data_IF_069300908802
#
_entry.id   IF_069300908802
#
_cell.length_a   1.000
_cell.length_b   1.000
_cell.length_c   1.000
_cell.angle_alpha   90.00
_cell.angle_beta   90.00
_cell.angle_gamma   90.00
#
_symmetry.space_group_name_H-M   'P 1'
#
loop_
_entity.id
_entity.type
_entity.pdbx_description
1 polymer ?
#
# COMPACT_ATOMS: atom_id res chain seq x y z
N UNK A 1 19.34 2.61 25.28
CA UNK A 1 19.99 2.54 23.78
C UNK A 1 19.10 3.42 23.08
N UNK A 2 20.33 4.03 22.12
CA UNK A 2 19.91 5.36 21.20
C UNK A 2 19.69 4.52 20.23
N UNK A 3 18.40 4.28 19.67
CA UNK A 3 17.69 3.84 18.10
C UNK A 3 18.64 4.59 17.45
N UNK A 4 19.44 3.81 16.47
CA UNK A 4 19.57 5.15 15.14
C UNK A 4 18.83 5.11 14.43
N UNK A 5 18.30 6.61 13.97
CA UNK A 5 17.09 6.90 13.52
C UNK A 5 17.76 6.61 12.03
N UNK A 6 17.72 6.35 11.19
CA UNK A 6 17.90 6.27 9.31
C UNK A 6 16.37 6.95 8.87
N UNK A 7 16.70 7.43 7.80
CA UNK A 7 15.99 7.86 6.92
C UNK A 7 16.14 7.27 5.93
N UNK A 8 15.25 6.29 4.93
CA UNK A 8 14.91 6.21 3.76
C UNK A 8 14.53 7.08 2.76
N UNK A 9 14.70 7.05 1.45
CA UNK A 9 13.90 7.62 0.01
C UNK A 9 13.81 6.98 -0.41
N UNK A 10 12.57 6.75 -1.20
CA UNK A 10 12.86 5.88 -2.33
C UNK A 10 11.89 6.18 -3.45
N UNK A 11 12.27 6.00 -4.77
CA UNK A 11 11.22 6.29 -5.97
C UNK A 11 11.39 5.14 -6.72
N UNK A 12 10.44 4.93 -6.74
CA UNK A 12 9.67 3.21 -7.26
C UNK A 12 9.15 3.96 -8.70
N UNK A 13 9.90 3.53 -9.40
CA UNK A 13 9.47 3.59 -11.45
C UNK A 13 8.62 2.92 -12.01
N UNK A 14 7.79 2.76 -12.70
CA UNK A 14 6.40 1.80 -12.84
C UNK A 14 6.50 2.24 -14.34
N UNK A 15 6.81 1.98 -15.31
CA UNK A 15 6.85 2.63 -17.11
C UNK A 15 6.00 1.97 -17.55
N UNK A 16 5.13 1.00 -16.98
CA UNK A 16 4.14 0.23 -17.44
C UNK A 16 2.98 1.80 -16.87
N UNK A 17 2.83 1.87 -16.15
CA UNK A 17 1.67 2.91 -15.20
C UNK A 17 2.17 4.27 -15.79
N UNK A 18 3.41 4.57 -16.40
CA UNK A 18 3.95 5.94 -16.98
C UNK A 18 4.05 7.16 -15.34
N UNK A 19 4.38 6.01 -14.00
CA UNK A 19 4.58 6.79 -12.96
C UNK A 19 5.80 6.16 -12.07
N UNK A 20 5.63 7.60 -11.29
CA UNK A 20 6.53 7.61 -10.07
C UNK A 20 6.30 7.79 -8.70
N UNK A 21 6.38 6.38 -7.75
CA UNK A 21 5.69 6.44 -6.69
C UNK A 21 7.30 6.95 -5.84
N UNK A 22 6.74 8.07 -4.93
CA UNK A 22 7.87 8.43 -4.34
C UNK A 22 7.85 8.93 -2.63
N UNK A 23 8.75 7.99 -1.55
CA UNK A 23 8.61 8.33 -0.53
C UNK A 23 9.64 8.45 0.65
N UNK A 24 9.38 8.84 1.46
CA UNK A 24 10.52 9.24 2.64
C UNK A 24 9.73 8.36 3.94
N UNK A 25 10.55 7.64 4.43
CA UNK A 25 10.41 6.87 5.23
C UNK A 25 11.58 6.81 6.32
N UNK A 26 11.12 6.75 7.76
CA UNK A 26 12.03 6.57 8.92
C UNK A 26 11.94 4.89 9.14
N UNK A 27 13.44 4.94 9.64
CA UNK A 27 13.73 3.28 9.90
C UNK A 27 15.05 3.23 11.64
N UNK A 28 14.43 2.23 12.88
CA UNK A 28 13.46 1.73 11.93
C UNK A 28 12.09 1.93 12.26
N UNK A 29 11.02 1.72 11.37
CA UNK A 29 9.39 2.22 11.65
C UNK A 29 9.25 1.66 13.50
N UNK A 30 9.56 2.99 14.09
CA UNK A 30 9.29 2.36 15.47
C UNK A 30 7.54 2.52 15.59
N UNK A 31 7.08 1.26 15.69
CA UNK A 31 5.96 0.67 15.99
C UNK A 31 4.63 1.81 15.50
N UNK A 32 4.06 1.20 14.18
CA UNK A 32 2.68 1.92 13.86
C UNK A 32 2.26 3.21 13.74
N UNK A 33 3.25 4.17 14.61
CA UNK A 33 2.51 5.87 14.71
C UNK A 33 3.46 6.64 14.72
N UNK A 34 4.54 6.78 13.73
CA UNK A 34 5.10 7.48 13.57
C UNK A 34 4.39 8.86 12.27
N UNK A 35 3.01 9.21 12.95
CA UNK A 35 2.20 10.34 12.27
C UNK A 35 2.97 10.96 11.03
N UNK A 36 4.30 11.85 11.58
CA UNK A 36 4.97 12.35 10.43
C UNK A 36 5.85 11.68 9.30
N UNK A 37 5.64 10.42 8.97
CA UNK A 37 5.94 9.46 8.18
C UNK A 37 4.54 9.27 7.15
N UNK A 38 3.93 9.26 7.84
CA UNK A 38 2.52 8.83 7.13
C UNK A 38 2.34 9.79 5.86
N UNK A 39 2.73 10.84 5.76
CA UNK A 39 2.41 11.81 5.12
C UNK A 39 2.99 12.72 3.75
N UNK A 40 4.16 11.73 3.37
CA UNK A 40 5.51 12.45 2.39
C UNK A 40 5.44 11.16 1.41
N UNK A 41 3.91 10.51 0.83
CA UNK A 41 4.11 9.73 0.04
C UNK A 41 3.19 10.25 -1.29
N UNK A 42 4.19 10.59 -2.68
CA UNK A 42 2.75 11.12 -3.83
C UNK A 42 3.66 10.16 -5.01
N UNK A 43 2.39 10.06 -5.79
CA UNK A 43 2.42 9.75 -6.56
C UNK A 43 3.06 10.96 -8.05
N UNK A 44 3.51 10.88 -9.03
CA UNK A 44 4.00 11.60 -9.73
C UNK A 44 4.19 10.77 -11.55
N UNK A 45 3.68 11.83 -12.74
CA UNK A 45 3.88 11.54 -13.85
C UNK A 45 5.42 11.30 -13.98
N UNK A 46 5.70 10.10 -14.72
CA UNK A 46 6.86 9.63 -14.24
C UNK A 46 7.86 10.60 -15.65
N UNK A 47 7.55 11.23 -16.37
CA UNK A 47 7.98 12.12 -17.51
C UNK A 47 7.93 13.66 -16.82
N UNK A 48 7.85 13.85 -15.94
CA UNK A 48 7.44 15.81 -14.82
C UNK A 48 8.57 15.34 -13.74
N UNK A 49 8.65 13.90 -13.39
CA UNK A 49 8.90 13.63 -12.19
C UNK A 49 10.53 13.58 -12.14
N UNK A 50 10.86 15.08 -10.89
CA UNK A 50 12.16 15.25 -10.41
C UNK A 50 12.48 14.54 -9.38
N UNK A 51 12.88 13.65 -9.01
CA UNK A 51 13.55 12.74 -7.66
C UNK A 51 14.51 14.26 -7.04
N UNK A 52 13.62 14.17 -6.07
CA UNK A 52 14.21 15.15 -5.21
C UNK A 52 15.45 14.43 -4.22
N UNK A 53 15.84 13.43 -4.51
CA UNK A 53 16.98 12.70 -3.28
C UNK A 53 17.61 11.59 -4.32
N UNK A 54 17.12 11.01 -5.80
CA UNK A 54 18.26 10.89 -6.76
C UNK A 54 19.07 11.74 -7.82
N UNK A 55 20.41 11.97 -7.44
CA UNK A 55 20.79 13.47 -8.75
C UNK A 55 20.87 12.81 -9.57
N UNK A 56 21.42 12.06 -10.16
CA UNK A 56 21.30 10.85 -11.47
C UNK A 56 19.65 10.45 -11.45
N UNK A 57 18.91 10.92 -11.57
CA UNK A 57 17.47 10.58 -12.52
C UNK A 57 17.52 9.14 -13.30
N UNK A 58 16.10 8.68 -13.30
CA UNK A 58 16.51 7.30 -13.66
C UNK A 58 15.89 7.75 -15.36
N UNK A 59 16.61 7.52 -16.69
CA UNK A 59 16.64 7.87 -18.21
C UNK A 59 15.19 7.96 -18.72
N UNK A 60 14.79 8.11 -19.53
CA UNK A 60 14.13 7.28 -20.54
C UNK A 60 14.32 6.91 -21.58
N UNK A 61 13.90 5.61 -22.09
CA UNK A 61 14.96 4.99 -23.27
C UNK A 61 14.46 5.85 -24.12
N UNK A 62 13.31 6.21 -24.67
CA UNK A 62 12.84 6.80 -25.57
C UNK A 62 11.35 7.94 -24.77
N UNK A 63 11.99 9.18 -25.74
CA UNK A 63 10.69 10.12 -25.23
C UNK A 63 9.60 10.54 -26.04
N UNK A 64 8.61 9.47 -26.21
CA UNK A 64 7.33 9.95 -26.98
C UNK A 64 6.67 11.06 -26.18
N UNK A 65 5.85 11.84 -26.76
CA UNK A 65 5.31 13.37 -26.67
C UNK A 65 4.23 12.50 -25.22
N UNK A 66 3.70 11.00 -25.70
CA UNK A 66 3.41 10.23 -23.86
C UNK A 66 3.70 9.23 -23.19
N UNK A 67 4.63 8.89 -23.40
CA UNK A 67 5.11 7.56 -22.67
C UNK A 67 6.79 7.84 -22.70
N UNK A 68 6.93 6.84 -21.28
CA UNK A 68 8.50 6.60 -21.24
C UNK A 68 9.05 5.02 -21.44
N UNK A 69 9.84 4.60 -22.07
CA UNK A 69 10.37 3.71 -22.47
C UNK A 69 10.85 3.44 -21.23
N UNK A 70 11.23 2.31 -20.39
CA UNK A 70 12.49 1.79 -19.25
C UNK A 70 13.89 1.47 -19.99
N UNK A 71 14.55 1.26 -19.46
CA UNK A 71 15.86 2.11 -19.86
C UNK A 71 16.80 0.95 -19.73
N UNK A 72 17.06 0.46 -20.39
CA UNK A 72 18.56 -1.04 -20.41
C UNK A 72 19.44 -0.60 -19.42
N UNK A 73 19.76 -1.77 -18.88
CA UNK A 73 21.18 -1.67 -17.84
C UNK A 73 21.73 -0.59 -17.88
N UNK A 74 22.41 -1.02 -19.53
CA UNK A 74 23.69 -0.11 -20.30
C UNK A 74 23.60 1.59 -19.70
N UNK A 75 22.32 1.96 -20.47
CA UNK A 75 21.78 3.36 -19.95
C UNK A 75 21.90 3.56 -18.58
N UNK A 76 21.33 2.40 -17.53
CA UNK A 76 21.11 3.05 -15.76
C UNK A 76 22.14 3.44 -15.69
N UNK A 77 23.25 2.28 -15.71
CA UNK A 77 24.40 2.70 -15.54
C UNK A 77 25.16 3.49 -15.85
N UNK A 78 25.00 3.92 -17.32
CA UNK A 78 26.16 4.71 -18.03
C UNK A 78 27.05 4.06 -18.24
N UNK A 79 27.28 2.60 -18.36
CA UNK A 79 28.22 1.50 -18.95
C UNK A 79 28.17 1.22 -19.97
N UNK A 80 29.14 0.37 -20.47
CA UNK A 80 29.12 0.19 -22.47
C UNK A 80 28.23 0.56 -23.27
N UNK A 81 28.14 0.46 -24.39
CA UNK A 81 27.67 1.38 -25.95
C UNK A 81 26.43 2.03 -25.67
N UNK A 82 26.24 3.24 -25.50
CA UNK A 82 27.55 3.94 -26.72
C UNK A 82 28.64 4.24 -25.29
N UNK A 83 28.24 4.33 -24.54
CA UNK A 83 29.57 5.48 -22.94
C UNK A 83 30.75 4.09 -23.42
N UNK A 84 32.14 5.13 -23.80
CA UNK A 84 33.05 4.37 -24.58
C UNK A 84 34.10 4.24 -22.81
N UNK A 85 34.11 3.19 -22.59
CA UNK A 85 35.35 3.02 -21.35
C UNK A 85 36.63 2.29 -21.75
N UNK A 86 37.71 3.09 -20.96
CA UNK A 86 38.88 2.54 -21.48
C UNK A 86 39.65 1.74 -19.79
N UNK A 87 40.37 0.87 -19.95
CA UNK A 87 40.77 0.34 -18.83
C UNK A 87 41.79 1.00 -18.59
N UNK A 88 41.70 0.68 -17.42
CA UNK A 88 43.38 1.92 -16.47
C UNK A 88 43.71 1.14 -16.03
N UNK A 89 43.30 0.21 -15.35
CA UNK A 89 44.52 -0.51 -14.29
C UNK A 89 43.59 -1.65 -13.49
N UNK A 90 44.29 -2.29 -12.59
CA UNK A 90 43.78 -3.13 -11.44
C UNK A 90 44.31 -2.69 -10.11
N UNK A 91 42.97 -2.58 -9.41
CA UNK A 91 42.73 -2.14 -8.26
C UNK A 91 42.47 -2.76 -6.89
N UNK A 92 43.10 -3.28 -5.74
CA UNK A 92 42.33 -3.13 -4.58
C UNK A 92 42.38 -2.23 -3.65
N UNK A 93 41.05 -1.72 -3.03
CA UNK A 93 41.07 -0.47 -2.44
C UNK A 93 39.94 -0.53 -1.85
N UNK A 94 39.53 -0.21 -0.07
CA UNK A 94 38.80 0.30 0.89
C UNK A 94 37.42 0.38 0.11
N UNK A 95 37.70 1.16 -0.99
CA UNK A 95 36.18 1.66 -1.78
C UNK A 95 35.40 0.40 -2.57
N UNK A 96 36.59 -0.53 -2.89
CA UNK A 96 36.08 -1.59 -3.31
C UNK A 96 35.61 -2.97 -2.49
N UNK A 97 35.85 -2.68 -1.15
CA UNK A 97 35.54 -3.48 -0.15
C UNK A 97 36.77 -4.53 0.17
N UNK A 98 37.86 -4.25 -0.43
CA UNK A 98 39.01 -4.76 -0.93
C UNK A 98 39.11 -5.73 -1.96
N UNK A 99 38.25 -6.10 -2.73
CA UNK A 99 37.75 -6.88 -3.89
C UNK A 99 38.46 -6.23 -5.12
N UNK A 100 39.32 -7.40 -5.71
CA UNK A 100 40.59 -6.72 -6.71
C UNK A 100 39.50 -6.82 -7.89
N UNK A 101 39.74 -5.53 -8.67
CA UNK A 101 38.73 -5.07 -9.74
C UNK A 101 39.36 -4.49 -10.58
N UNK A 102 39.34 -4.83 -11.75
CA UNK A 102 39.60 -3.77 -13.52
C UNK A 102 39.12 -2.57 -12.85
N UNK A 103 39.85 -1.53 -12.98
CA UNK A 103 39.30 -0.01 -13.30
C UNK A 103 39.24 0.72 -14.79
N UNK A 104 38.04 0.68 -15.16
CA UNK A 104 37.66 1.37 -16.47
C UNK A 104 36.98 2.63 -16.07
N UNK A 105 37.35 3.53 -16.93
CA UNK A 105 37.34 5.08 -16.93
C UNK A 105 36.93 5.64 -18.26
N UNK A 106 35.76 6.95 -18.29
CA UNK A 106 35.56 7.10 -19.63
C UNK A 106 35.05 8.76 -18.93
N UNK A 107 35.32 9.58 -19.92
CA UNK A 107 34.07 10.83 -19.98
C UNK A 107 32.67 10.74 -20.69
N UNK A 108 31.57 11.23 -20.07
CA UNK A 108 30.63 10.90 -20.48
C UNK A 108 29.83 12.04 -20.42
N UNK A 109 29.61 12.26 -21.42
CA UNK A 109 28.12 13.50 -22.02
C UNK A 109 27.29 12.84 -21.80
N UNK A 110 26.05 13.53 -21.00
CA UNK A 110 24.98 12.74 -20.60
C UNK A 110 24.02 13.51 -20.80
N UNK A 111 23.32 13.46 -21.63
CA UNK A 111 22.24 14.78 -22.41
C UNK A 111 21.14 14.57 -20.97
N UNK A 112 21.05 13.39 -20.10
CA UNK A 112 19.61 13.32 -19.32
C UNK A 112 19.60 14.44 -18.46
N UNK A 113 21.02 14.45 -17.58
CA UNK A 113 21.15 15.61 -16.07
C UNK A 113 21.52 17.26 -17.27
N UNK A 114 21.63 17.02 -18.67
CA UNK A 114 22.59 18.14 -19.35
C UNK A 114 23.92 18.49 -18.80
N UNK A 115 24.89 17.42 -18.58
CA UNK A 115 25.99 17.54 -17.97
C UNK A 115 27.41 16.61 -18.29
N UNK A 116 28.53 16.82 -18.22
CA UNK A 116 29.71 16.02 -18.65
C UNK A 116 30.54 16.02 -17.04
N UNK A 117 30.56 14.67 -17.55
CA UNK A 117 31.57 13.81 -15.78
C UNK A 117 32.36 12.75 -16.23
N UNK A 118 33.31 12.63 -15.45
CA UNK A 118 34.45 11.31 -15.09
C UNK A 118 33.82 10.32 -14.77
N UNK A 119 33.44 9.16 -15.05
CA UNK A 119 33.45 8.06 -14.22
C UNK A 119 34.07 6.97 -14.54
N UNK A 120 34.07 6.61 -13.03
CA UNK A 120 35.49 5.36 -12.41
C UNK A 120 34.70 4.02 -12.37
N UNK A 121 34.57 3.09 -12.92
CA UNK A 121 33.62 1.78 -13.29
C UNK A 121 35.11 0.81 -12.14
N UNK A 122 34.81 0.19 -11.33
CA UNK A 122 35.24 -1.28 -10.81
C UNK A 122 34.40 -2.52 -11.02
N UNK A 123 35.48 -3.47 -11.77
CA UNK A 123 35.21 -4.78 -12.07
C UNK A 123 35.55 -5.64 -11.45
N UNK A 124 34.86 -6.70 -11.01
CA UNK A 124 35.55 -7.66 -9.66
C UNK A 124 36.00 -8.55 -10.60
N UNK A 125 37.32 -8.92 -10.38
CA UNK A 125 37.63 -9.89 -11.15
C UNK A 125 37.78 -11.64 -10.10
N UNK A 126 38.33 -11.98 -9.12
CA UNK A 126 38.14 -12.43 -8.31
C UNK A 126 37.79 -13.12 -7.19
N UNK A 127 36.34 -12.79 -7.37
CA UNK A 127 35.31 -13.14 -5.97
C UNK A 127 35.11 -14.54 -5.88
N UNK A 128 34.90 -14.08 -4.33
CA UNK A 128 35.40 -15.15 -3.29
C UNK A 128 34.72 -16.24 -3.59
N UNK A 129 32.98 -16.15 -3.70
CA UNK A 129 31.84 -16.68 -3.95
C UNK A 129 31.43 -16.30 -5.54
N UNK A 130 30.34 -17.50 -5.25
CA UNK A 130 29.87 -17.38 -7.16
C UNK A 130 28.50 -16.83 -7.24
N UNK A 131 28.15 -16.01 -7.77
CA UNK A 131 27.06 -15.07 -8.13
C UNK A 131 25.61 -16.22 -8.63
N UNK A 132 24.63 -16.06 -8.57
CA UNK A 132 23.31 -16.62 -8.78
C UNK A 132 23.09 -16.77 -10.15
N UNK A 133 23.38 -15.58 -10.43
CA UNK A 133 22.95 -15.48 -11.99
C UNK A 133 24.36 -16.00 -13.04
N UNK A 134 25.07 -16.39 -12.28
CA UNK A 134 26.38 -17.24 -12.74
C UNK A 134 27.42 -16.61 -13.33
N UNK A 135 27.49 -15.02 -13.53
CA UNK A 135 28.77 -14.03 -13.84
C UNK A 135 29.80 -14.08 -13.08
N UNK A 136 30.82 -14.24 -13.51
CA UNK A 136 32.10 -14.65 -13.14
C UNK A 136 32.84 -13.09 -12.59
N UNK A 137 32.27 -11.57 -13.76
CA UNK A 137 32.52 -10.70 -13.20
C UNK A 137 31.47 -9.69 -12.99
N UNK A 138 31.44 -8.89 -12.03
CA UNK A 138 30.40 -7.94 -12.30
C UNK A 138 30.85 -6.54 -11.85
N UNK A 139 29.87 -5.65 -11.98
CA UNK A 139 30.49 -4.02 -11.41
C UNK A 139 30.11 -4.02 -9.84
N UNK A 140 31.42 -3.69 -9.13
CA UNK A 140 31.19 -3.64 -7.76
C UNK A 140 31.20 -1.96 -6.91
N UNK A 141 31.88 -1.12 -7.80
CA UNK A 141 31.65 0.39 -7.19
C UNK A 141 31.86 1.03 -8.45
N UNK A 142 31.05 2.23 -8.31
CA UNK A 142 31.61 2.99 -9.30
C UNK A 142 31.34 4.81 -8.54
N UNK A 143 32.68 5.34 -8.92
CA UNK A 143 32.66 6.97 -9.01
C UNK A 143 32.58 7.50 -9.84
N UNK A 144 31.61 9.34 -9.94
CA UNK A 144 31.16 9.68 -10.83
C UNK A 144 31.62 11.02 -10.82
N UNK A 145 32.30 12.37 -10.95
CA UNK A 145 32.65 13.39 -10.63
C UNK A 145 32.39 14.07 -11.64
N UNK A 146 31.75 15.61 -11.98
CA UNK A 146 31.59 16.25 -12.54
C UNK A 146 30.63 17.43 -12.79
N UNK A 147 29.72 17.68 -13.69
CA UNK A 147 29.38 18.95 -13.62
C UNK A 147 27.94 18.87 -14.56
N UNK A 148 26.96 19.32 -14.13
CA UNK A 148 25.59 19.49 -15.16
C UNK A 148 24.99 20.76 -14.81
N UNK A 149 24.10 21.54 -15.50
CA UNK A 149 23.39 22.21 -15.70
C UNK A 149 21.97 22.39 -15.36
N UNK A 150 21.29 22.80 -14.32
CA UNK A 150 19.72 22.87 -14.22
C UNK A 150 19.45 24.52 -14.35
N UNK A 151 18.38 24.90 -15.17
CA UNK A 151 18.05 25.64 -14.98
C UNK A 151 19.34 27.06 -15.45
N UNK A 152 20.10 26.54 -16.29
CA UNK A 152 21.34 27.74 -16.31
C UNK A 152 22.37 28.02 -15.03
N UNK A 153 21.81 27.44 -14.06
CA UNK A 153 23.00 27.03 -13.45
C UNK A 153 23.85 25.91 -13.04
N UNK A 154 24.82 26.16 -13.03
CA UNK A 154 26.10 24.75 -12.68
C UNK A 154 26.25 24.35 -12.16
N UNK A 155 26.26 23.20 -11.17
CA UNK A 155 26.12 22.18 -10.13
C UNK A 155 27.33 21.31 -10.46
N UNK A 156 28.26 21.47 -9.77
CA UNK A 156 29.64 20.16 -9.01
C UNK A 156 28.54 18.93 -8.48
N UNK A 157 28.84 17.41 -8.73
CA UNK A 157 28.22 16.31 -8.17
C UNK A 157 29.33 15.64 -8.09
N UNK A 158 29.40 14.80 -6.74
CA UNK A 158 30.63 13.67 -6.69
C UNK A 158 29.70 12.48 -6.14
N UNK A 159 29.71 11.20 -6.74
CA UNK A 159 28.23 10.68 -6.73
C UNK A 159 29.10 8.85 -6.94
N UNK A 160 28.77 8.49 -5.47
CA UNK A 160 29.62 6.94 -5.66
C UNK A 160 28.59 6.10 -5.59
N UNK A 161 28.61 5.20 -6.06
CA UNK A 161 27.74 3.81 -6.13
C UNK A 161 28.34 2.32 -6.02
N UNK A 162 27.71 1.83 -4.51
CA UNK A 162 28.00 0.64 -3.90
C UNK A 162 26.71 -0.38 -5.19
N UNK A 163 27.45 -1.80 -5.81
CA UNK A 163 26.55 -1.70 -6.81
C UNK A 163 26.25 -3.37 -5.97
N UNK A 164 25.12 -3.57 -4.91
CA UNK A 164 25.15 -5.15 -4.06
C UNK A 164 24.97 -5.77 -4.92
N UNK A 165 25.49 -7.19 -4.77
CA UNK A 165 25.09 -8.61 -5.67
C UNK A 165 24.67 -9.61 -4.24
N UNK A 166 23.74 -10.00 -4.84
CA UNK A 166 22.77 -11.32 -4.45
C UNK A 166 23.34 -12.69 -4.74
N UNK A 167 23.68 -13.41 -3.15
CA UNK A 167 24.38 -14.41 -3.41
C UNK A 167 23.41 -15.84 -3.75
N UNK A 168 22.00 -15.59 -3.95
CA UNK A 168 20.95 -16.15 -5.11
C UNK A 168 20.53 -15.58 -5.87
N UNK A 169 19.48 -16.21 -6.85
CA UNK A 169 18.86 -14.86 -7.86
C UNK A 169 17.43 -14.55 -6.65
N UNK A 170 17.63 -13.37 -6.22
CA UNK A 170 16.14 -12.61 -5.03
C UNK A 170 15.35 -13.17 -6.12
N UNK A 171 14.14 -13.50 -5.15
CA UNK A 171 12.71 -13.79 -5.55
C UNK A 171 12.24 -12.28 -5.34
N UNK A 172 12.14 -11.85 -7.23
CA UNK A 172 11.60 -10.19 -6.94
C UNK A 172 10.02 -10.30 -6.70
N UNK A 173 9.60 -9.95 -5.76
CA UNK A 173 8.14 -10.17 -4.90
C UNK A 173 7.62 -8.16 -5.65
N UNK A 174 5.81 -8.46 -5.29
CA UNK A 174 5.40 -7.24 -5.91
C UNK A 174 5.87 -6.14 -4.51
N UNK A 175 6.17 -6.66 -3.05
CA UNK A 175 6.36 -6.19 -2.46
C UNK A 175 7.55 -5.45 -1.97
N UNK A 176 8.95 -5.79 -2.90
CA UNK A 176 9.66 -4.64 -3.46
C UNK A 176 9.46 -3.48 -3.86
N UNK A 177 8.28 -3.41 -4.99
CA UNK A 177 8.13 -2.19 -5.60
C UNK A 177 7.01 -1.54 -4.93
N UNK A 178 6.56 -1.61 -3.64
CA UNK A 178 5.17 -0.89 -2.89
C UNK A 178 5.33 -0.41 -2.17
N UNK A 179 4.81 0.62 -1.49
CA UNK A 179 5.34 1.70 -0.70
C UNK A 179 5.09 0.62 0.84
N UNK A 180 5.98 1.58 1.82
CA UNK A 180 5.73 0.29 3.39
C UNK A 180 4.21 0.52 3.60
N UNK A 181 3.34 -0.95 4.15
CA UNK A 181 2.60 -1.06 4.72
C UNK A 181 1.82 0.32 5.76
N UNK A 182 2.91 0.54 6.07
CA UNK A 182 2.58 2.24 7.44
C UNK A 182 2.35 3.35 6.62
N UNK A 183 2.19 3.00 5.09
CA UNK A 183 2.29 4.66 4.58
C UNK A 183 0.42 4.63 3.96
N UNK A 184 0.21 5.57 3.70
CA UNK A 184 -0.77 6.09 2.88
C UNK A 184 -0.37 6.98 1.92
N UNK A 185 -0.45 6.77 0.03
CA UNK A 185 -0.10 7.69 -0.87
C UNK A 185 -1.39 8.04 -1.26
N UNK A 186 -1.58 9.70 -1.32
CA UNK A 186 -2.58 10.23 -1.96
C UNK A 186 -2.30 10.32 -3.26
N UNK A 187 -3.70 10.12 -3.95
CA UNK A 187 -3.97 10.09 -5.25
C UNK A 187 -3.74 8.73 -6.18
N UNK A 188 -3.10 7.87 -5.25
CA UNK A 188 -3.38 6.80 -6.34
C UNK A 188 -4.77 5.85 -6.50
N UNK A 189 -5.44 6.85 -6.68
CA UNK A 189 -7.18 6.22 -7.41
C UNK A 189 -7.32 5.46 -8.74
N UNK A 190 -6.84 6.20 -9.11
CA UNK A 190 -6.77 5.82 -10.28
C UNK A 190 -6.33 5.19 -11.22
N UNK A 191 -4.76 4.07 -10.39
CA UNK A 191 -4.64 2.68 -11.14
C UNK A 191 -5.65 1.62 -11.31
N UNK A 192 -6.31 1.64 -10.10
CA UNK A 192 -7.49 0.19 -9.67
C UNK A 192 -8.45 0.80 -9.09
N UNK A 193 -9.31 0.35 -9.79
CA UNK A 193 -11.04 0.35 -9.33
C UNK A 193 -11.38 -0.31 -8.05
N UNK A 194 -11.79 0.02 -7.16
CA UNK A 194 -12.54 -1.00 -5.68
C UNK A 194 -13.31 -2.01 -6.78
N UNK A 195 -13.54 -3.57 -6.99
CA UNK A 195 -14.17 -4.54 -7.13
C UNK A 195 -15.55 -4.12 -6.77
N UNK A 196 -16.55 -4.60 -7.75
CA UNK A 196 -17.55 -4.49 -7.66
C UNK A 196 -18.36 -5.21 -6.68
N UNK A 197 -19.37 -5.19 -5.63
CA UNK A 197 -19.47 -5.82 -4.53
C UNK A 197 -20.71 -7.06 -5.20
N UNK A 198 -20.47 -8.30 -4.28
CA UNK A 198 -21.62 -9.43 -4.99
C UNK A 198 -22.79 -8.64 -4.42
N UNK A 199 -23.78 -9.61 -5.17
CA UNK A 199 -24.88 -9.13 -5.10
C UNK A 199 -25.96 -9.73 -3.44
N UNK A 200 -24.99 -10.48 -3.49
CA UNK A 200 -25.72 -11.39 -2.54
C UNK A 200 -24.33 -11.92 -1.08
N UNK A 201 -24.09 -11.87 -0.19
CA UNK A 201 -23.28 -12.66 0.51
C UNK A 201 -23.34 -12.66 1.86
N UNK A 202 -22.73 -13.30 2.74
CA UNK A 202 -22.35 -13.48 4.43
C UNK A 202 -21.46 -12.98 4.66
N UNK A 203 -21.25 -12.53 6.33
CA UNK A 203 -19.61 -12.47 6.64
C UNK A 203 -20.06 -12.61 8.10
N UNK A 204 -19.13 -12.46 9.23
CA UNK A 204 -18.81 -12.13 10.60
C UNK A 204 -17.88 -11.08 10.78
N UNK A 205 -18.25 -9.91 11.57
CA UNK A 205 -17.92 -8.84 11.87
C UNK A 205 -17.24 -9.39 13.66
N UNK A 206 -15.90 -9.30 13.84
CA UNK A 206 -15.93 -9.07 15.54
C UNK A 206 -15.13 -7.96 16.11
N UNK A 207 -15.43 -7.92 16.84
CA UNK A 207 -15.00 -5.88 17.80
C UNK A 207 -14.33 -6.13 18.68
N UNK A 208 -12.92 -6.08 18.78
CA UNK A 208 -12.05 -5.89 20.11
C UNK A 208 -11.53 -5.10 20.48
N UNK A 209 -11.56 -4.63 21.85
CA UNK A 209 -10.85 -3.60 22.75
C UNK A 209 -9.42 -4.25 22.94
N UNK A 210 -8.47 -3.23 22.59
CA UNK A 210 -6.94 -4.23 22.84
C UNK A 210 -6.14 -2.07 23.74
N UNK A 211 -5.83 -2.34 24.21
CA UNK A 211 -4.36 -1.18 24.96
C UNK A 211 -3.22 -1.80 24.60
N UNK A 212 -2.01 -0.58 24.37
CA UNK A 212 -0.69 -0.88 23.92
C UNK A 212 -0.05 -0.48 24.98
N UNK A 213 0.93 -0.56 25.72
CA UNK A 213 1.65 -0.18 26.63
C UNK A 213 2.86 0.77 25.65
N UNK A 214 3.26 1.29 26.47
CA UNK A 214 4.35 2.27 26.34
C UNK A 214 5.59 2.10 25.31
N UNK A 215 5.78 0.65 25.14
CA UNK A 215 6.56 0.55 23.85
C UNK A 215 5.91 0.75 23.01
N UNK A 216 4.64 0.09 22.67
CA UNK A 216 3.78 -0.54 21.83
C UNK A 216 3.43 -1.97 21.58
N UNK A 217 3.86 -2.48 22.82
CA UNK A 217 2.99 -4.04 22.80
C UNK A 217 1.89 -4.07 23.26
N UNK A 218 0.94 -5.40 22.72
CA UNK A 218 -0.21 -5.65 23.77
C UNK A 218 0.03 -5.51 25.12
N UNK A 219 -0.81 -4.85 26.37
CA UNK A 219 -0.98 -5.28 27.51
C UNK A 219 -2.74 -5.43 27.84
N UNK A 220 -2.37 -6.38 28.55
CA UNK A 220 -3.85 -6.97 28.80
C UNK A 220 -4.78 -7.77 27.95
N UNK A 221 -4.17 -7.78 26.64
CA UNK A 221 -5.13 -9.10 25.65
C UNK A 221 -5.85 -8.39 25.12
N UNK A 222 -6.90 -9.32 24.01
CA UNK A 222 -8.03 -8.54 23.36
C UNK A 222 -9.15 -8.94 24.43
N UNK A 223 -10.34 -7.92 23.93
CA UNK A 223 -11.57 -7.94 25.00
C UNK A 223 -12.14 -7.55 23.92
N UNK A 224 -13.55 -8.93 23.64
CA UNK A 224 -14.60 -8.92 23.00
C UNK A 224 -15.60 -7.86 23.26
N UNK A 225 -15.99 -7.23 22.31
CA UNK A 225 -17.36 -5.75 22.41
C UNK A 225 -18.31 -6.62 21.80
N UNK A 226 -17.91 -6.90 20.74
CA UNK A 226 -19.08 -6.88 20.05
C UNK A 226 -18.60 -8.55 18.72
N UNK A 227 -19.91 -8.93 18.31
CA UNK A 227 -19.84 -9.97 17.13
C UNK A 227 -21.01 -9.90 16.67
N UNK A 228 -20.93 -9.83 14.73
CA UNK A 228 -22.28 -9.92 14.00
C UNK A 228 -22.10 -10.64 13.19
N UNK A 229 -23.23 -11.31 12.68
CA UNK A 229 -23.37 -12.25 11.47
C UNK A 229 -24.38 -11.56 10.51
N UNK A 230 -23.59 -11.54 9.44
CA UNK A 230 -24.71 -10.29 8.04
C UNK A 230 -25.00 -11.87 6.83
N UNK A 231 -26.19 -11.63 6.86
CA UNK A 231 -26.42 -12.37 5.66
C UNK A 231 -27.34 -10.97 4.44
N UNK A 232 -26.87 -11.00 3.46
CA UNK A 232 -27.39 -9.83 2.30
C UNK A 232 -27.78 -10.24 1.02
N UNK A 233 -28.89 -9.98 0.52
CA UNK A 233 -29.70 -10.43 -0.65
C UNK A 233 -30.38 -9.28 -1.19
N UNK A 234 -29.62 -8.54 -2.52
CA UNK A 234 -30.36 -7.64 -3.48
C UNK A 234 -31.31 -8.48 -4.18
N UNK A 235 -31.03 -9.56 -4.22
CA UNK A 235 -32.43 -10.50 -5.09
C UNK A 235 -33.58 -10.70 -4.48
N UNK A 236 -33.65 -10.61 -3.00
CA UNK A 236 -34.54 -10.78 -2.14
C UNK A 236 -34.88 -9.34 -1.15
N UNK A 237 -34.52 -8.67 -1.56
CA UNK A 237 -34.15 -7.75 -1.13
C UNK A 237 -34.22 -7.75 0.54
N UNK A 238 -33.46 -8.25 0.84
CA UNK A 238 -33.21 -8.32 2.27
C UNK A 238 -32.01 -8.92 2.88
N UNK A 239 -32.02 -8.42 4.27
CA UNK A 239 -30.70 -8.11 5.27
C UNK A 239 -30.73 -8.93 6.49
N UNK A 240 -30.00 -9.76 6.82
CA UNK A 240 -30.23 -10.25 8.23
C UNK A 240 -28.96 -9.88 8.86
N UNK A 241 -29.01 -9.35 10.23
CA UNK A 241 -27.87 -9.11 11.27
C UNK A 241 -27.72 -9.70 12.71
N UNK A 242 -27.65 -11.41 12.79
CA UNK A 242 -27.35 -11.81 14.01
C UNK A 242 -26.38 -11.08 14.85
N UNK A 243 -26.50 -10.62 15.90
CA UNK A 243 -25.45 -10.03 16.40
C UNK A 243 -25.80 -10.39 18.11
N UNK A 244 -24.33 -10.37 18.70
CA UNK A 244 -24.29 -9.85 20.24
C UNK A 244 -23.82 -8.36 20.19
N UNK A 245 -24.80 -7.50 20.77
CA UNK A 245 -24.65 -6.01 20.42
C UNK A 245 -23.56 -5.56 21.75
N UNK A 246 -23.04 -4.63 21.22
CA UNK A 246 -22.20 -3.50 22.02
C UNK A 246 -23.11 -2.52 22.93
N UNK A 247 -22.39 -1.97 23.70
CA UNK A 247 -22.92 -0.68 24.71
C UNK A 247 -22.95 0.63 23.29
N UNK A 248 -22.66 0.95 21.85
CA UNK A 248 -23.07 1.49 21.08
C UNK A 248 -24.56 0.61 20.38
N UNK A 249 -24.03 -0.47 19.66
CA UNK A 249 -25.32 -0.82 19.45
C UNK A 249 -26.55 -0.71 19.84
N UNK A 250 -26.73 -1.20 21.24
CA UNK A 250 -27.88 -0.43 22.16
C UNK A 250 -28.45 0.41 22.03
N UNK A 251 -27.60 1.77 21.79
CA UNK A 251 -28.51 2.69 21.86
C UNK A 251 -28.03 3.78 20.58
N UNK A 252 -28.16 1.91 19.66
CA UNK A 252 -28.26 2.58 18.07
C UNK A 252 -29.78 2.76 17.27
N UNK A 253 -30.44 2.56 16.67
CA UNK A 253 -31.62 3.02 16.01
C UNK A 253 -32.88 1.73 16.25
N UNK A 254 -31.75 0.70 16.11
CA UNK A 254 -32.77 -0.59 16.12
C UNK A 254 -32.99 -0.65 17.49
N UNK A 255 -32.14 -0.88 18.34
CA UNK A 255 -32.11 -1.38 19.51
C UNK A 255 -32.57 -0.65 20.08
N UNK A 256 -32.17 1.11 20.37
CA UNK A 256 -32.87 2.33 21.58
C UNK A 256 -34.39 1.44 21.84
N UNK A 257 -35.12 0.98 21.28
CA UNK A 257 -36.80 1.14 21.65
C UNK A 257 -36.88 -0.20 21.88
N UNK A 258 -35.36 -1.44 22.10
CA UNK A 258 -36.05 -2.72 22.93
C UNK A 258 -35.52 -2.53 24.16
N UNK A 259 -35.87 -2.97 25.24
CA UNK A 259 -35.77 -3.29 26.92
C UNK A 259 -35.08 -4.71 27.20
N UNK A 260 -34.19 -4.72 28.30
CA UNK A 260 -33.85 -6.00 28.49
C UNK A 260 -33.03 -6.15 27.69
N UNK A 261 -32.08 -6.19 26.66
CA UNK A 261 -31.02 -6.52 25.84
C UNK A 261 -29.89 -6.91 26.64
N UNK A 262 -29.95 -8.35 26.94
CA UNK A 262 -29.18 -8.76 27.86
C UNK A 262 -28.12 -10.20 26.70
N UNK A 263 -28.98 -10.44 25.59
CA UNK A 263 -28.60 -11.50 24.55
C UNK A 263 -28.29 -11.47 23.67
N UNK A 264 -28.24 -12.64 22.70
CA UNK A 264 -28.21 -12.73 21.17
C UNK A 264 -29.73 -11.46 20.94
N UNK A 265 -29.22 -10.93 19.58
CA UNK A 265 -30.46 -10.49 18.49
C UNK A 265 -30.64 -10.60 17.28
N UNK A 266 -31.59 -11.32 16.85
CA UNK A 266 -31.14 -11.45 15.59
C UNK A 266 -32.33 -10.26 14.63
N UNK A 267 -32.09 -9.38 13.65
CA UNK A 267 -32.32 -8.24 13.01
C UNK A 267 -32.48 -8.30 11.48
N UNK A 268 -34.15 -8.99 11.21
CA UNK A 268 -34.32 -9.03 9.79
C UNK A 268 -34.68 -7.65 9.34
N UNK A 269 -33.89 -7.22 8.07
CA UNK A 269 -34.65 -5.76 7.31
C UNK A 269 -35.14 -6.36 5.82
N UNK A 270 -36.95 -5.93 5.55
CA UNK A 270 -37.32 -6.24 4.55
C UNK A 270 -37.50 -5.01 3.87
N UNK A 271 -36.96 -4.52 3.06
CA UNK A 271 -36.69 -3.53 2.45
C UNK A 271 -37.68 -3.43 1.12
N UNK A 272 -38.31 -4.62 0.96
CA UNK A 272 -39.55 -4.48 0.43
C UNK A 272 -40.74 -3.87 0.75
N UNK A 273 -40.79 -4.22 2.38
CA UNK A 273 -42.47 -3.66 2.81
C UNK A 273 -41.63 -2.34 3.81
N UNK A 274 -40.51 -2.52 4.09
CA UNK A 274 -39.92 -1.23 4.80
C UNK A 274 -40.30 -1.02 6.29
N UNK A 275 -39.98 -2.58 6.68
CA UNK A 275 -39.90 -3.17 8.11
C UNK A 275 -38.64 -3.88 8.71
N UNK A 276 -37.81 -3.36 10.01
CA UNK A 276 -37.38 -4.47 10.45
C UNK A 276 -38.18 -5.40 11.58
N UNK A 277 -37.53 -6.47 11.32
CA UNK A 277 -38.12 -7.69 12.85
C UNK A 277 -36.70 -7.96 13.69
N UNK A 278 -37.31 -7.43 15.08
CA UNK A 278 -36.07 -7.56 15.78
C UNK A 278 -36.60 -8.54 16.50
N UNK A 279 -35.66 -9.73 16.86
CA UNK A 279 -35.89 -11.03 17.68
C UNK A 279 -35.28 -11.31 18.90
N UNK A 280 -35.55 -11.22 20.07
CA UNK A 280 -34.65 -11.41 20.87
C UNK A 280 -34.72 -12.81 21.72
N UNK A 281 -33.35 -13.62 21.37
CA UNK A 281 -32.92 -15.01 21.49
C UNK A 281 -33.21 -15.56 22.95
N UNK A 282 -33.21 -14.64 24.12
CA UNK A 282 -33.78 -14.95 25.50
C UNK A 282 -35.47 -14.99 25.94
N UNK A 283 -35.53 -14.11 25.46
CA UNK A 283 -37.33 -13.75 25.83
C UNK A 283 -38.16 -14.12 24.89
N UNK A 284 -38.12 -14.75 23.78
CA UNK A 284 -38.96 -14.56 22.63
C UNK A 284 -40.14 -13.72 21.79
N UNK A 285 -39.31 -12.08 22.27
CA UNK A 285 -39.93 -11.56 22.06
C UNK A 285 -39.64 -11.00 20.33
N UNK A 286 -40.48 -10.36 19.93
CA UNK A 286 -40.18 -10.06 18.25
C UNK A 286 -41.18 -8.50 18.01
N UNK A 287 -40.08 -7.43 17.95
CA UNK A 287 -40.71 -6.37 17.73
C UNK A 287 -40.96 -6.24 16.37
N UNK A 288 -41.47 -5.32 15.57
CA UNK A 288 -41.72 -4.99 14.26
C UNK A 288 -41.44 -3.39 14.17
N UNK A 289 -40.28 -2.64 13.47
CA UNK A 289 -40.09 -1.38 13.57
C UNK A 289 -40.20 -1.14 12.06
N UNK A 290 -40.35 0.11 11.52
CA UNK A 290 -40.24 0.62 10.51
C UNK A 290 -38.70 1.39 10.46
N UNK A 291 -38.25 1.31 9.04
CA UNK A 291 -36.79 1.13 8.58
C UNK A 291 -36.55 3.00 8.43
N UNK A 292 -35.97 3.61 9.09
CA UNK A 292 -35.73 4.52 9.41
C UNK A 292 -34.67 4.87 8.39
N UNK A 293 -33.93 5.76 8.30
CA UNK A 293 -32.86 6.63 7.60
C UNK A 293 -31.66 6.04 8.53
N UNK A 294 -31.67 6.36 9.54
CA UNK A 294 -30.71 5.98 10.57
C UNK A 294 -29.80 4.41 10.67
N UNK A 295 -31.44 3.53 9.70
CA UNK A 295 -30.86 2.34 10.25
C UNK A 295 -29.84 1.75 9.46
N UNK A 296 -28.94 0.42 9.83
CA UNK A 296 -27.82 -0.02 9.28
C UNK A 296 -28.08 -0.36 7.93
N UNK A 297 -27.08 0.02 7.19
CA UNK A 297 -27.20 -0.36 5.45
C UNK A 297 -27.85 0.81 4.34
N UNK A 298 -28.93 1.57 5.48
CA UNK A 298 -29.62 2.74 4.60
C UNK A 298 -28.60 4.06 4.16
N UNK A 299 -28.57 4.10 3.05
CA UNK A 299 -27.85 5.60 2.75
C UNK A 299 -28.16 6.85 3.38
N UNK A 300 -26.95 7.45 3.77
CA UNK A 300 -27.47 8.61 4.62
C UNK A 300 -28.03 10.05 4.21
N UNK A 301 -27.52 9.69 2.56
CA UNK A 301 -28.21 10.97 1.90
C UNK A 301 -30.09 10.75 1.60
N UNK A 302 -30.31 9.66 1.79
CA UNK A 302 -31.91 8.93 1.73
C UNK A 302 -32.70 9.02 3.03
N UNK A 303 -33.58 10.18 3.10
CA UNK A 303 -34.14 9.66 4.36
C UNK A 303 -35.06 9.15 4.52
N UNK A 304 -35.27 7.68 2.94
CA UNK A 304 -36.77 6.90 3.09
C UNK A 304 -35.70 5.84 3.03
N UNK A 305 -34.40 5.25 3.38
CA UNK A 305 -33.46 4.41 3.06
C UNK A 305 -33.86 3.40 1.84
N UNK A 306 -34.15 4.15 0.76
CA UNK A 306 -34.51 3.63 -0.58
C UNK A 306 -33.85 3.02 -1.05
N UNK A 307 -32.53 3.69 -1.22
CA UNK A 307 -31.28 3.23 -1.15
C UNK A 307 -30.14 2.73 -0.15
N UNK A 308 -29.77 1.36 -0.74
CA UNK A 308 -28.48 0.93 0.52
C UNK A 308 -27.55 0.96 0.07
N UNK A 309 -26.87 1.24 0.96
CA UNK A 309 -25.48 1.57 1.27
C UNK A 309 -24.58 -0.16 1.86
N UNK A 310 -24.17 -0.55 1.18
CA UNK A 310 -23.66 -2.00 0.97
C UNK A 310 -22.56 -2.16 1.42
N UNK A 311 -21.96 -1.34 1.11
CA UNK A 311 -20.37 -0.70 0.57
C UNK A 311 -20.07 -0.23 2.00
N UNK A 312 -20.88 0.59 2.99
CA UNK A 312 -20.76 0.76 3.93
C UNK A 312 -20.49 0.02 4.92
N UNK A 313 -21.11 -1.32 4.72
CA UNK A 313 -20.73 -2.79 5.88
C UNK A 313 -19.32 -2.88 5.76
N UNK A 314 -18.11 -2.55 4.74
CA UNK A 314 -17.15 -2.87 4.53
C UNK A 314 -16.44 -1.85 4.72
N UNK A 315 -16.60 -0.82 5.08
CA UNK A 315 -16.54 1.03 4.90
C UNK A 315 -15.52 1.52 3.81
N UNK A 316 -15.94 1.09 2.31
CA UNK A 316 -15.76 1.06 1.45
C UNK A 316 -16.55 2.96 1.12
N UNK A 317 -15.47 3.75 0.94
CA UNK A 317 -16.55 4.83 0.86
C UNK A 317 -15.43 5.47 -0.22
N UNK A 318 -15.78 6.89 -1.30
CA UNK A 318 -15.28 7.36 -2.76
C UNK A 318 -13.96 7.34 -2.45
N UNK A 319 -13.60 8.04 -1.01
CA UNK A 319 -12.29 8.53 -0.74
C UNK A 319 -10.90 7.45 -0.48
N UNK A 320 -11.44 6.19 -0.95
CA UNK A 320 -10.09 4.75 -0.71
C UNK A 320 -9.30 5.13 -1.77
N UNK A 321 -8.20 5.13 -1.44
CA UNK A 321 -6.85 5.14 -2.61
C UNK A 321 -6.27 3.74 -2.76
N UNK A 322 -6.24 3.49 -3.93
CA UNK A 322 -5.62 2.45 -4.03
C UNK A 322 -4.11 2.31 -3.27
N UNK A 323 -3.41 0.97 -2.92
CA UNK A 323 -1.88 1.28 -2.22
C UNK A 323 -1.31 0.16 -2.75
N UNK A 324 -1.67 -0.71 -3.47
CA UNK A 324 -0.47 -1.79 -3.85
C UNK A 324 -0.92 -3.30 -3.46
N UNK A 325 -0.37 -4.14 -3.88
CA UNK A 325 -0.70 -5.67 -3.27
C UNK A 325 0.18 -6.29 -2.17
N UNK A 326 -0.38 -6.03 -1.01
CA UNK A 326 -0.23 -6.48 0.36
C UNK A 326 -0.27 -8.05 0.80
N UNK A 327 -0.06 -8.73 1.65
CA UNK A 327 -0.30 -9.74 1.95
C UNK A 327 -0.08 -9.35 3.83
N UNK A 328 -1.50 -9.82 4.11
CA UNK A 328 -2.09 -9.59 5.26
C UNK A 328 -1.95 -11.38 5.83
N UNK A 329 -1.83 -11.60 6.19
CA UNK A 329 -1.39 -12.66 7.29
C UNK A 329 -1.27 -14.06 6.40
N UNK A 330 -0.52 -13.89 5.56
CA UNK A 330 -0.03 -15.16 4.48
C UNK A 330 -1.10 -14.68 3.00
N UNK A 331 -2.02 -14.01 3.21
CA UNK A 331 -2.33 -13.85 2.42
C UNK A 331 -2.46 -12.71 1.51
N UNK A 332 -2.10 -13.00 0.40
CA UNK A 332 -1.79 -11.70 -0.85
C UNK A 332 -3.25 -11.16 -1.50
N UNK A 333 -3.82 -9.34 -1.32
CA UNK A 333 -4.59 -9.13 -2.00
C UNK A 333 -4.19 -7.66 -2.08
N UNK A 334 -5.16 -7.56 -3.56
CA UNK A 334 -5.18 -5.62 -3.74
C UNK A 334 -5.50 -4.76 -2.51
N UNK A 335 -4.84 -3.68 -1.99
CA UNK A 335 -5.33 -3.21 -0.66
C UNK A 335 -5.32 -1.35 -1.42
N UNK A 336 -6.73 -1.08 -0.74
CA UNK A 336 -7.00 0.38 -0.58
C UNK A 336 -6.96 1.16 0.62
N UNK A 337 -6.73 2.32 0.72
CA UNK A 337 -6.67 2.85 2.20
C UNK A 337 -6.79 4.70 1.94
N UNK A 338 -7.48 4.53 3.38
CA UNK A 338 -7.52 6.02 3.55
C UNK A 338 -7.29 6.99 4.91
N UNK A 339 -6.78 8.22 4.59
CA UNK A 339 -6.26 8.57 6.11
C UNK A 339 -6.95 9.55 6.32
N UNK A 340 -7.73 9.88 7.63
CA UNK A 340 -8.80 10.75 7.80
C UNK A 340 -8.53 11.59 9.46
N UNK A 341 -7.91 12.86 8.97
CA UNK A 341 -8.06 13.72 10.41
C UNK A 341 -9.20 14.25 11.50
N UNK A 342 -9.20 13.55 12.34
CA UNK A 342 -10.25 13.79 13.45
C UNK A 342 -9.64 15.02 14.35
N UNK A 343 -10.25 16.32 14.30
CA UNK A 343 -10.10 17.16 15.00
C UNK A 343 -10.97 17.22 15.88
N UNK A 344 -10.51 16.58 17.50
CA UNK A 344 -10.95 16.87 18.93
C UNK A 344 -11.01 18.44 19.22
N UNK A 345 -10.74 19.28 18.64
CA UNK A 345 -10.81 20.52 19.49
C UNK A 345 -9.52 21.15 20.17
N UNK A 346 -8.79 20.51 20.08
CA UNK A 346 -7.54 20.61 20.70
C UNK A 346 -6.51 20.36 19.38
N UNK A 347 -5.32 21.31 19.33
CA UNK A 347 -4.68 21.19 17.83
C UNK A 347 -3.80 20.02 18.23
N UNK A 348 -3.14 20.13 19.05
CA UNK A 348 -1.61 19.63 19.86
C UNK A 348 -2.49 18.25 19.75
N UNK A 349 -3.60 17.65 19.67
CA UNK A 349 -4.04 16.02 19.62
C UNK A 349 -4.73 15.93 18.37
N UNK A 350 -3.99 15.71 16.91
CA UNK A 350 -4.85 15.43 15.77
C UNK A 350 -4.88 13.70 16.18
N UNK A 351 -5.76 13.24 15.77
CA UNK A 351 -5.91 11.83 15.75
C UNK A 351 -5.79 11.80 13.92
N UNK A 352 -5.16 10.79 13.51
CA UNK A 352 -5.17 10.19 12.53
C UNK A 352 -5.99 8.32 12.62
N UNK A 353 -7.39 8.70 12.06
CA UNK A 353 -7.66 7.19 11.61
C UNK A 353 -6.95 6.80 9.90
N UNK A 354 -6.57 5.52 9.96
CA UNK A 354 -6.40 5.07 8.84
C UNK A 354 -7.00 4.08 8.82
N UNK A 355 -8.08 4.03 7.30
CA UNK A 355 -8.78 2.58 7.40
C UNK A 355 -8.19 2.19 5.84
N UNK A 356 -8.38 0.96 6.08
CA UNK A 356 -7.65 0.13 4.67
C UNK A 356 -8.46 -1.12 4.77
N UNK A 357 -8.50 -1.65 3.21
CA UNK A 357 -9.99 -2.70 2.63
C UNK A 357 -8.96 -3.31 1.69
N UNK A 358 -8.75 -4.70 1.90
CA UNK A 358 -8.23 -6.12 1.28
C UNK A 358 -9.18 -6.46 0.29
N UNK A 359 -8.96 -6.97 -1.19
CA UNK A 359 -9.60 -7.50 -1.66
C UNK A 359 -8.72 -8.70 -2.54
N UNK A 360 -9.10 -10.18 -2.30
CA UNK A 360 -8.08 -10.83 -2.99
C UNK A 360 -9.18 -11.07 -4.14
N UNK A 361 -8.62 -11.38 -5.36
CA UNK A 361 -9.23 -12.35 -6.80
C UNK A 361 -9.39 -13.64 -6.39
N UNK A 362 -10.19 -14.35 -6.60
CA UNK A 362 -10.34 -15.72 -6.29
C UNK A 362 -9.44 -16.08 -7.88
N UNK A 363 -8.76 -17.04 -7.87
CA UNK A 363 -8.96 -17.91 -9.18
C UNK A 363 -9.84 -18.95 -9.15
N UNK A 364 -11.18 -18.49 -10.03
CA UNK A 364 -12.00 -19.22 -10.70
C UNK A 364 -11.30 -20.14 -11.25
N UNK A 365 -11.39 -21.92 -10.62
CA UNK A 365 -11.04 -22.79 -10.97
C UNK A 365 -12.16 -23.04 -12.26
N UNK A 366 -11.88 -22.98 -13.55
CA UNK A 366 -12.76 -23.27 -14.29
C UNK A 366 -13.90 -24.32 -14.03
N UNK A 367 -15.12 -24.19 -13.66
CA UNK A 367 -15.87 -25.35 -13.65
C UNK A 367 -16.12 -25.68 -15.64
N UNK A 368 -16.52 -26.56 -16.11
CA UNK A 368 -16.67 -26.42 -17.32
C UNK A 368 -18.83 -26.52 -16.50
N UNK A 369 -19.40 -25.15 -17.89
CA UNK A 369 -20.31 -24.91 -17.91
C UNK A 369 -21.73 -25.75 -16.78
N UNK A 370 -22.54 -25.31 -15.97
CA UNK A 370 -23.35 -23.87 -16.15
C UNK A 370 -23.41 -23.46 -14.53
N UNK A 371 -23.68 -22.32 -14.16
CA UNK A 371 -24.58 -21.66 -13.54
C UNK A 371 -23.57 -20.94 -12.18
N UNK A 372 -23.77 -19.83 -12.20
CA UNK A 372 -23.46 -18.65 -11.12
C UNK A 372 -22.11 -18.63 -10.48
N UNK A 373 -21.25 -17.73 -11.01
CA UNK A 373 -20.30 -17.11 -10.33
C UNK A 373 -20.28 -16.91 -8.83
N UNK A 374 -19.79 -17.80 -8.18
CA UNK A 374 -19.68 -16.69 -6.45
C UNK A 374 -17.91 -16.16 -6.45
N UNK A 375 -17.97 -15.19 -6.47
CA UNK A 375 -16.81 -14.68 -5.90
C UNK A 375 -16.85 -14.37 -4.35
N UNK A 376 -15.96 -15.22 -3.60
CA UNK A 376 -15.86 -14.91 -1.77
C UNK A 376 -14.65 -13.38 -2.08
N UNK A 377 -15.47 -12.72 -0.85
CA UNK A 377 -14.48 -11.82 -0.03
C UNK A 377 -14.43 -12.21 1.16
N UNK A 378 -13.13 -11.80 1.46
CA UNK A 378 -12.68 -11.85 2.77
C UNK A 378 -12.00 -9.69 2.98
N UNK A 379 -12.44 -9.70 4.38
CA UNK A 379 -11.93 -8.14 4.25
C UNK A 379 -11.25 -8.22 5.88
N UNK A 380 -10.11 -7.82 5.80
CA UNK A 380 -9.63 -7.46 7.44
C UNK A 380 -9.46 -6.16 7.60
N UNK A 381 -10.48 -5.70 8.48
CA UNK A 381 -10.61 -4.87 9.04
C UNK A 381 -9.64 -4.54 10.07
N UNK A 382 -8.68 -3.33 10.48
CA UNK A 382 -7.49 -3.48 11.30
C UNK A 382 -8.26 -2.09 12.76
#
# INVERSE_FOLDING_TARGET
MAVSLGVEFADIYDYKSQTVMSYKARKPSTSGSDVKTQVECGIYDLKKFQSKYLHLRFPCATESLKTCDMPTANQVLRYGTPYTYKYKNEVISPATRNIKSKLYTACIDDKFINGTYESYYYWGQDLSFRFPSGEEKIPVHVEQTGEYYQNETKHTHYIFKNIPWYQKDPLFTDDMFQVPQSMHCTKHTTLHAIPAMPNSFSFSQEEFAFTLNATGFLEGGFSPLSFKQFWYSDNLTLARVDMRPSEEDKKGPILKKATGINGRVSVVMDFKYDYAFLAHSANDECFILEVEKDFLLCNKEDEKCNKINREGLFGISANLSYKGKYADSGIYGETWSQLAEKDEGNPSKKILTRHEVSFKESEVKKKPSSEEKQKYLRLFKW
#
